data_IF_571709405125
#
_entry.id   IF_571709405125
#
_cell.length_a   1.000
_cell.length_b   1.000
_cell.length_c   1.000
_cell.angle_alpha   90.00
_cell.angle_beta   90.00
_cell.angle_gamma   90.00
#
_symmetry.space_group_name_H-M   'P 1'
#
loop_
_entity.id
_entity.type
_entity.pdbx_description
1 polymer ?
#
# COMPACT_ATOMS: atom_id res chain seq x y z
N UNK A 1 -3.80 -16.52 -24.18
CA UNK A 1 -4.38 -15.72 -22.15
C UNK A 1 -3.34 -14.83 -21.87
N UNK A 2 -3.55 -13.44 -21.55
CA UNK A 2 -2.63 -12.95 -20.42
C UNK A 2 -3.02 -13.52 -19.14
N UNK A 3 -2.21 -14.29 -18.17
CA UNK A 3 -2.30 -14.29 -17.11
C UNK A 3 -2.02 -13.15 -16.39
N UNK A 4 -4.02 -12.88 -16.18
CA UNK A 4 -4.23 -11.78 -14.67
C UNK A 4 -2.88 -12.36 -13.67
N UNK A 5 -2.28 -11.24 -13.21
CA UNK A 5 -1.77 -11.15 -12.10
C UNK A 5 -2.57 -11.57 -11.04
N UNK A 6 -2.19 -12.64 -9.93
CA UNK A 6 -2.77 -12.60 -8.59
C UNK A 6 -2.92 -11.52 -7.50
N UNK A 7 -4.06 -11.17 -6.97
CA UNK A 7 -3.97 -10.10 -6.43
C UNK A 7 -2.98 -10.33 -5.05
N UNK A 8 -2.48 -9.38 -4.41
CA UNK A 8 -1.94 -9.47 -2.72
C UNK A 8 -2.84 -10.21 -1.98
N UNK A 9 -2.47 -10.95 -1.80
CA UNK A 9 -3.24 -12.05 -0.45
C UNK A 9 -3.18 -11.50 1.03
N UNK A 10 -4.16 -11.96 1.88
CA UNK A 10 -3.86 -11.79 3.18
C UNK A 10 -2.37 -12.50 3.79
N UNK A 11 -2.25 -13.33 3.27
CA UNK A 11 -0.66 -13.88 3.93
C UNK A 11 0.93 -13.53 2.72
N UNK A 12 0.18 -13.19 1.44
CA UNK A 12 1.29 -12.35 1.14
C UNK A 12 1.53 -10.84 2.48
N UNK A 13 0.66 -10.08 2.69
CA UNK A 13 0.23 -8.93 3.58
C UNK A 13 1.31 -9.36 4.58
N UNK A 14 0.94 -10.05 5.73
CA UNK A 14 1.45 -10.48 6.72
C UNK A 14 2.95 -11.05 6.53
N UNK A 15 3.30 -11.59 5.29
CA UNK A 15 4.51 -12.08 5.56
C UNK A 15 5.81 -10.31 4.98
N UNK A 16 4.88 -9.51 4.34
CA UNK A 16 5.50 -8.01 4.37
C UNK A 16 5.53 -7.56 6.14
N UNK A 17 4.30 -7.66 6.23
CA UNK A 17 4.41 -6.79 7.97
C UNK A 17 5.72 -7.68 8.86
N UNK A 18 5.64 -9.04 8.89
CA UNK A 18 7.28 -9.56 9.28
C UNK A 18 8.60 -9.25 9.50
N UNK A 19 8.54 -8.84 8.02
CA UNK A 19 9.52 -8.47 7.39
C UNK A 19 9.98 -7.10 6.76
N UNK A 20 9.42 -6.20 6.70
CA UNK A 20 9.39 -4.84 6.25
C UNK A 20 9.98 -4.14 7.32
N UNK A 21 9.93 -4.41 8.11
CA UNK A 21 10.92 -3.25 9.47
C UNK A 21 12.29 -4.08 9.52
N UNK A 22 13.17 -5.44 8.87
CA UNK A 22 14.36 -5.42 9.16
C UNK A 22 15.13 -4.59 8.28
N UNK A 23 16.35 -4.24 8.63
CA UNK A 23 17.25 -4.15 8.42
C UNK A 23 17.83 -4.27 7.21
N UNK A 24 18.08 -3.76 5.86
CA UNK A 24 18.22 -4.24 4.67
C UNK A 24 19.85 -3.89 4.15
N UNK A 25 20.64 -4.94 3.82
CA UNK A 25 21.90 -4.61 3.20
C UNK A 25 22.23 -4.08 1.99
N UNK A 26 22.25 -2.22 1.82
CA UNK A 26 22.30 -2.00 0.24
C UNK A 26 23.65 -2.66 -0.63
N UNK A 27 23.14 -2.09 -1.97
CA UNK A 27 24.83 -2.21 -2.83
C UNK A 27 26.17 -1.80 -2.50
N UNK A 28 26.29 -0.70 -1.56
CA UNK A 28 27.42 -0.79 -1.11
C UNK A 28 27.74 -1.59 0.10
N UNK A 29 27.07 -2.86 0.30
CA UNK A 29 27.42 -2.81 1.55
C UNK A 29 27.21 -2.46 2.72
N UNK A 30 26.55 -1.27 2.77
CA UNK A 30 26.05 -0.57 4.31
C UNK A 30 24.65 -1.00 4.57
N UNK A 31 24.73 -1.38 5.93
CA UNK A 31 23.23 -1.92 6.71
C UNK A 31 22.59 -0.36 6.99
N UNK A 32 21.09 -0.30 6.64
CA UNK A 32 20.40 0.60 7.28
C UNK A 32 20.28 0.74 8.51
N UNK A 33 19.85 1.84 9.13
CA UNK A 33 19.76 1.92 10.34
C UNK A 33 18.27 1.29 11.03
N UNK A 34 18.36 0.87 12.02
CA UNK A 34 17.33 0.40 12.45
C UNK A 34 15.90 1.86 12.80
N UNK A 35 16.48 3.29 12.60
CA UNK A 35 15.35 4.22 12.67
C UNK A 35 15.20 4.16 10.89
N UNK A 36 16.06 3.45 10.56
CA UNK A 36 15.77 3.70 8.70
C UNK A 36 14.55 2.57 8.16
N UNK A 37 14.83 1.61 8.93
CA UNK A 37 14.05 0.29 8.80
C UNK A 37 13.05 0.20 8.74
N UNK A 38 12.56 1.38 9.97
CA UNK A 38 11.49 1.31 10.63
C UNK A 38 10.51 2.48 9.95
N UNK A 39 11.29 3.71 9.02
CA UNK A 39 9.95 4.46 8.58
C UNK A 39 10.46 3.86 7.19
N UNK A 40 10.90 3.25 6.37
CA UNK A 40 10.59 2.33 5.28
C UNK A 40 9.62 1.70 5.35
N UNK A 41 9.42 0.41 6.62
CA UNK A 41 8.72 -0.58 7.19
C UNK A 41 7.45 0.13 7.02
N UNK A 42 7.10 0.83 7.82
CA UNK A 42 5.93 1.64 7.94
C UNK A 42 4.85 1.75 6.60
N UNK A 43 6.07 2.64 5.64
CA UNK A 43 5.57 3.16 4.41
C UNK A 43 4.90 1.70 3.55
N UNK A 44 5.83 0.56 3.63
CA UNK A 44 5.84 -0.75 2.80
C UNK A 44 4.50 -0.86 3.20
N UNK A 45 4.59 -1.44 4.43
CA UNK A 45 2.92 -2.03 4.93
C UNK A 45 1.55 -0.94 5.16
N UNK A 46 1.97 0.28 4.93
CA UNK A 46 0.63 1.19 4.37
C UNK A 46 0.39 1.03 3.18
N UNK A 47 1.30 0.76 2.33
CA UNK A 47 1.12 1.39 0.67
C UNK A 47 0.81 -0.37 0.46
N UNK A 48 1.52 -1.82 1.03
CA UNK A 48 0.55 -2.80 0.51
C UNK A 48 -0.57 -3.13 0.93
N UNK A 49 -1.26 -2.55 2.44
CA UNK A 49 -2.18 -2.77 2.93
C UNK A 49 -3.02 -1.86 2.09
N UNK A 50 -3.01 -0.55 1.62
CA UNK A 50 -4.07 0.13 1.05
C UNK A 50 -4.28 -0.35 -0.19
N UNK A 51 -3.55 -1.33 -1.03
CA UNK A 51 -3.02 -1.71 -2.38
C UNK A 51 -3.95 -2.82 -2.22
N UNK A 52 -4.18 -3.41 -0.93
CA UNK A 52 -4.87 -4.97 -1.38
C UNK A 52 -6.45 -4.82 -0.90
N UNK A 53 -6.81 -3.68 -0.22
CA UNK A 53 -8.22 -3.30 0.16
C UNK A 53 -8.52 -2.48 -0.63
N UNK A 54 -7.95 -1.66 -1.48
CA UNK A 54 -8.71 -0.97 -2.67
C UNK A 54 -8.34 -1.96 -4.15
N UNK A 55 -7.68 -2.57 -4.49
CA UNK A 55 -7.61 -3.34 -5.34
C UNK A 55 -6.52 -2.39 -6.27
N UNK A 56 -5.91 -1.48 -5.95
CA UNK A 56 -4.75 -0.63 -6.45
C UNK A 56 -4.17 -1.61 -7.42
N UNK A 57 -4.14 -1.03 -8.73
CA UNK A 57 -2.92 -1.50 -9.76
C UNK A 57 -1.28 -0.50 -9.18
N UNK A 58 -0.34 -0.88 -9.47
CA UNK A 58 0.95 -0.25 -9.10
C UNK A 58 0.70 1.34 -9.48
N UNK A 59 0.49 1.84 -11.01
CA UNK A 59 0.27 3.05 -11.08
C UNK A 59 -0.21 3.77 -10.43
N UNK A 60 -2.06 3.27 -10.32
CA UNK A 60 -2.53 4.13 -9.33
C UNK A 60 -1.87 4.19 -7.68
N UNK A 61 -1.92 2.95 -7.10
CA UNK A 61 -0.87 3.57 -6.04
C UNK A 61 0.84 4.46 -6.07
N UNK A 62 0.91 4.81 -7.05
CA UNK A 62 2.22 5.36 -7.64
C UNK A 62 1.59 7.26 -7.40
N UNK A 63 0.65 7.12 -8.04
CA UNK A 63 -0.07 8.75 -8.32
C UNK A 63 -1.04 8.41 -6.87
N UNK A 64 -1.10 8.00 -6.26
CA UNK A 64 -1.91 8.29 -4.91
C UNK A 64 -1.43 9.34 -3.96
N UNK A 65 -2.33 10.33 -3.74
CA UNK A 65 -2.43 11.78 -2.88
C UNK A 65 -3.29 11.61 -1.74
N UNK A 66 -2.80 11.85 -0.53
CA UNK A 66 -3.36 12.28 0.96
C UNK A 66 -4.68 12.77 0.61
N UNK A 67 -4.79 13.61 -0.54
CA UNK A 67 -6.28 14.94 -0.95
C UNK A 67 -7.34 13.83 -1.01
N UNK A 68 -6.71 12.32 -1.65
CA UNK A 68 -7.26 11.11 -2.38
C UNK A 68 -8.02 10.31 -1.24
N UNK A 69 -7.46 10.40 0.09
CA UNK A 69 -7.66 9.71 1.41
C UNK A 69 -9.08 10.19 2.30
N UNK A 70 -9.91 9.79 2.39
CA UNK A 70 -10.86 10.72 3.56
C UNK A 70 -11.25 9.41 4.57
N UNK A 71 -10.80 9.98 5.49
CA UNK A 71 -10.53 9.43 7.11
C UNK A 71 -12.00 9.12 7.72
N UNK A 72 -12.63 7.78 8.35
CA UNK A 72 -14.16 7.95 8.38
C UNK A 72 -14.00 7.71 10.01
N UNK A 73 -15.22 8.63 10.99
CA UNK A 73 -15.39 7.94 12.32
C UNK A 73 -14.52 6.94 12.64
N UNK A 74 -15.29 5.74 11.79
CA UNK A 74 -15.01 4.66 12.03
C UNK A 74 -13.73 3.73 11.86
N UNK A 75 -13.20 3.92 12.03
CA UNK A 75 -11.67 3.72 11.60
C UNK A 75 -11.18 3.79 10.16
N UNK A 76 -12.15 3.13 8.92
CA UNK A 76 -12.05 2.98 8.01
C UNK A 76 -11.94 4.18 7.06
N UNK A 77 -11.73 4.40 5.61
CA UNK A 77 -10.99 5.47 4.27
C UNK A 77 -11.50 5.08 3.45
N UNK A 78 -11.88 6.12 2.60
CA UNK A 78 -12.62 5.99 1.65
C UNK A 78 -11.67 6.33 0.56
N UNK A 79 -11.41 5.74 -0.71
CA UNK A 79 -9.73 6.35 -1.61
C UNK A 79 -10.31 6.45 -3.03
N UNK A 80 -9.81 7.62 -3.14
CA UNK A 80 -9.71 8.52 -4.68
C UNK A 80 -9.08 7.83 -5.50
N UNK A 81 -9.75 7.15 -6.58
CA UNK A 81 -8.65 7.01 -7.99
C UNK A 81 -8.85 7.78 -8.53
N UNK A 82 -8.36 8.72 -9.11
CA UNK A 82 -8.30 9.36 -9.87
C UNK A 82 -8.30 9.41 -11.72
N UNK A 83 -7.53 8.47 -11.81
CA UNK A 83 -6.87 8.02 -13.22
C UNK A 83 -6.89 6.76 -12.86
N UNK A 84 -7.61 5.65 -13.98
CA UNK A 84 -7.18 4.14 -14.30
C UNK A 84 -7.56 4.44 -15.75
N UNK A 85 -6.17 3.03 -16.27
CA UNK A 85 -5.45 3.66 -17.46
C UNK A 85 -7.07 3.13 -18.64
N UNK A 86 -8.00 2.73 -18.24
CA UNK A 86 -8.60 1.50 -18.86
C UNK A 86 -10.38 2.44 -18.49
N UNK A 87 -10.17 3.71 -17.58
CA UNK A 87 -11.18 3.95 -17.48
C UNK A 87 -11.89 5.25 -17.16
N UNK A 88 -12.62 5.83 -17.87
CA UNK A 88 -13.06 7.25 -18.10
C UNK A 88 -13.54 8.12 -16.53
N UNK A 89 -13.92 7.58 -16.05
CA UNK A 89 -14.05 7.80 -14.79
C UNK A 89 -13.41 7.72 -13.42
N UNK A 90 -13.06 8.54 -12.23
CA UNK A 90 -12.84 8.25 -10.77
C UNK A 90 -13.22 6.87 -10.65
N UNK A 91 -12.81 6.41 -9.71
CA UNK A 91 -13.80 5.25 -9.23
C UNK A 91 -13.16 5.47 -7.05
N UNK A 92 -14.29 4.89 -6.85
CA UNK A 92 -13.98 5.32 -5.12
C UNK A 92 -14.04 3.76 -4.56
N UNK A 93 -13.07 3.76 -4.00
CA UNK A 93 -12.94 1.90 -2.92
C UNK A 93 -12.97 2.55 -1.73
N UNK A 94 -12.94 1.41 -0.99
CA UNK A 94 -13.02 1.18 0.48
C UNK A 94 -11.80 0.63 1.47
N UNK A 95 -11.15 1.34 2.00
CA UNK A 95 -10.05 0.33 2.94
C UNK A 95 -10.69 0.41 4.12
N UNK A 96 -10.24 -0.96 4.81
CA UNK A 96 -10.44 -0.91 6.29
C UNK A 96 -9.44 -0.92 7.17
N UNK A 97 -10.34 -1.38 8.46
CA UNK A 97 -9.40 -0.51 9.56
C UNK A 97 -7.53 -0.68 9.54
N UNK A 98 -7.62 -2.19 9.16
CA UNK A 98 -6.07 -2.56 9.53
C UNK A 98 -5.25 -1.58 8.79
N UNK A 99 -5.81 -1.68 7.40
CA UNK A 99 -5.15 -0.36 6.28
C UNK A 99 -5.43 1.15 6.83
N UNK A 100 -6.24 1.49 7.30
CA UNK A 100 -6.36 2.81 7.64
C UNK A 100 -5.69 3.41 9.04
N UNK A 101 -5.12 2.08 9.51
CA UNK A 101 -4.26 2.29 10.76
C UNK A 101 -2.88 2.01 10.50
N UNK A 102 -2.49 1.86 9.45
CA UNK A 102 -1.09 2.04 8.47
C UNK A 102 -0.66 3.06 7.99
N UNK A 103 -1.66 3.88 7.83
CA UNK A 103 -1.45 5.03 7.09
C UNK A 103 -1.61 6.60 8.02
#
# INVERSE_FOLDING_TARGET
MERQAVGLTADCLATIRATAHLPRTGPTGRTESTAAAQRRGAVDVALAATMRDAMLRRSEAADLRWAAVDFRPDRTARVTILRSKTDAAPQVQYIGRAATAAL
#
